data_IF_373317753267
#
_entry.id   IF_373317753267
#
_cell.length_a   1.000
_cell.length_b   1.000
_cell.length_c   1.000
_cell.angle_alpha   90.00
_cell.angle_beta   90.00
_cell.angle_gamma   90.00
#
_symmetry.space_group_name_H-M   'P 1'
#
loop_
_entity.id
_entity.type
_entity.pdbx_description
1 polymer ?
#
# COMPACT_ATOMS: atom_id res chain seq x y z
N UNK A 1 9.02 23.80 11.32
CA UNK A 1 8.25 23.20 11.00
C UNK A 1 7.49 21.77 11.16
N UNK A 2 6.60 21.59 11.95
CA UNK A 2 6.24 20.01 12.60
C UNK A 2 6.38 19.12 10.96
N UNK A 3 6.43 17.75 11.16
CA UNK A 3 6.24 17.01 9.88
C UNK A 3 5.03 15.91 10.11
N UNK A 4 4.58 16.36 9.09
CA UNK A 4 3.44 15.49 8.52
C UNK A 4 3.42 14.65 7.31
N UNK A 5 3.02 12.88 7.86
CA UNK A 5 3.16 12.37 6.66
C UNK A 5 1.70 11.84 6.15
N UNK A 6 1.67 11.82 4.64
CA UNK A 6 0.52 11.20 3.89
C UNK A 6 0.71 9.94 3.34
N UNK A 7 0.22 8.79 4.19
CA UNK A 7 0.57 7.39 3.48
C UNK A 7 -1.03 6.85 2.52
N UNK A 8 -0.68 7.35 0.84
CA UNK A 8 -1.83 6.78 -0.04
C UNK A 8 -1.76 5.44 -0.20
N UNK A 9 -2.66 4.80 0.00
CA UNK A 9 -2.89 3.66 -1.13
C UNK A 9 -3.20 4.23 -2.70
N UNK A 10 -2.57 3.44 -3.33
CA UNK A 10 -3.06 3.68 -4.96
C UNK A 10 -4.25 3.29 -5.49
N UNK A 11 -4.87 4.13 -6.03
CA UNK A 11 -5.90 3.81 -6.77
C UNK A 11 -6.39 2.28 -7.28
N UNK A 12 -7.31 2.50 -8.10
CA UNK A 12 -7.88 1.37 -8.21
C UNK A 12 -7.39 0.37 -9.56
N UNK A 13 -6.42 -0.67 -9.62
CA UNK A 13 -6.26 -1.41 -10.57
C UNK A 13 -7.12 -2.36 -10.90
N UNK A 14 -6.03 -2.62 -12.09
CA UNK A 14 -7.76 -3.94 -12.91
C UNK A 14 -7.36 -5.10 -12.33
N UNK A 15 -6.30 -5.66 -11.55
CA UNK A 15 -6.54 -6.47 -10.53
C UNK A 15 -7.55 -6.53 -9.35
N UNK A 16 -7.55 -5.06 -8.72
CA UNK A 16 -8.26 -5.02 -7.51
C UNK A 16 -9.72 -5.11 -8.71
N UNK A 17 -10.07 -4.65 -9.57
CA UNK A 17 -11.48 -4.70 -10.39
C UNK A 17 -11.70 -6.00 -10.62
N UNK A 18 -11.02 -7.02 -10.99
CA UNK A 18 -11.08 -8.68 -11.11
C UNK A 18 -11.08 -9.51 -9.57
N UNK A 19 -10.81 -8.39 -8.60
CA UNK A 19 -10.69 -9.30 -7.47
C UNK A 19 -9.43 -10.50 -7.11
N UNK A 20 -8.61 -10.06 -8.06
CA UNK A 20 -7.33 -11.20 -8.15
C UNK A 20 -6.63 -10.26 -6.74
N UNK A 21 -5.68 -11.58 -6.32
CA UNK A 21 -4.40 -11.21 -5.51
C UNK A 21 -3.37 -10.45 -6.38
N UNK A 22 -3.05 -9.42 -5.95
CA UNK A 22 -1.72 -8.88 -6.96
C UNK A 22 -0.15 -9.11 -6.52
N UNK A 23 0.01 -8.51 -5.17
CA UNK A 23 1.37 -8.45 -5.08
C UNK A 23 2.38 -8.07 -5.55
N UNK A 24 3.22 -8.45 -6.38
CA UNK A 24 4.49 -8.26 -6.79
C UNK A 24 3.94 -8.13 -8.58
N UNK A 25 3.09 -8.75 -9.29
CA UNK A 25 2.41 -8.30 -10.35
C UNK A 25 2.03 -6.82 -10.49
N UNK A 26 1.96 -6.31 -11.53
CA UNK A 26 1.91 -5.34 -12.08
C UNK A 26 1.49 -4.38 -13.12
N UNK A 27 -0.18 -4.31 -12.44
CA UNK A 27 -1.12 -4.13 -13.46
C UNK A 27 -1.79 -2.98 -13.66
N UNK A 28 -2.04 -2.25 -14.59
CA UNK A 28 -2.34 -0.60 -14.35
C UNK A 28 -3.45 -0.13 -13.49
N UNK A 29 -3.43 0.95 -13.59
CA UNK A 29 -4.79 1.41 -13.33
C UNK A 29 -6.22 1.60 -14.35
N UNK A 30 -7.17 1.45 -13.77
CA UNK A 30 -8.26 1.10 -14.37
C UNK A 30 -8.39 3.26 -14.82
N UNK A 31 -9.59 2.93 -15.46
CA UNK A 31 -10.21 4.20 -15.60
C UNK A 31 -10.67 5.18 -14.28
N UNK A 32 -11.31 4.65 -14.00
CA UNK A 32 -11.72 4.77 -12.24
C UNK A 32 -10.99 4.84 -11.56
N UNK A 33 -9.79 4.10 -11.78
CA UNK A 33 -8.85 4.16 -10.74
C UNK A 33 -8.01 5.69 -10.85
N UNK A 34 -7.98 6.35 -12.14
CA UNK A 34 -7.28 7.23 -12.69
C UNK A 34 -8.40 8.60 -12.08
N UNK A 35 -9.54 8.47 -12.52
CA UNK A 35 -10.34 9.38 -11.99
C UNK A 35 -10.60 9.39 -10.33
N UNK A 36 -10.31 8.41 -9.81
CA UNK A 36 -10.06 8.91 -8.46
C UNK A 36 -9.01 9.09 -8.17
N UNK A 37 -7.89 8.80 -8.39
CA UNK A 37 -6.47 10.13 -8.35
C UNK A 37 -6.69 11.18 -8.40
N UNK A 38 -7.25 11.70 -9.47
CA UNK A 38 -7.16 12.54 -9.81
C UNK A 38 -8.29 13.46 -8.90
N UNK A 39 -9.76 13.15 -8.32
CA UNK A 39 -10.22 13.46 -7.42
C UNK A 39 -9.62 13.60 -6.21
N UNK A 40 -8.72 12.69 -5.35
CA UNK A 40 -7.73 13.26 -4.65
C UNK A 40 -6.76 13.94 -4.52
N UNK A 41 -5.96 13.70 -5.99
CA UNK A 41 -5.57 15.26 -6.05
C UNK A 41 -6.13 16.48 -6.05
N UNK A 42 -7.38 17.00 -6.05
CA UNK A 42 -8.54 18.16 -5.83
C UNK A 42 -8.26 17.99 -4.06
N UNK A 43 -8.34 16.90 -3.54
CA UNK A 43 -8.67 17.08 -2.18
C UNK A 43 -7.03 17.55 -0.87
N UNK A 44 -6.54 16.82 -2.30
CA UNK A 44 -5.00 17.73 -1.36
C UNK A 44 -4.35 18.46 -1.86
N UNK A 45 -5.49 18.99 -2.77
CA UNK A 45 -5.21 21.07 -3.11
C UNK A 45 -4.85 21.58 -2.00
N UNK A 46 -3.51 22.48 -2.14
CA UNK A 46 -3.22 23.50 -1.20
C UNK A 46 -2.31 22.71 -0.37
N UNK A 47 -1.96 21.60 0.06
CA UNK A 47 -1.08 20.76 0.77
C UNK A 47 0.33 20.74 -0.11
N UNK A 48 1.63 21.83 0.58
CA UNK A 48 2.78 21.64 -0.13
C UNK A 48 3.50 20.53 0.38
N UNK A 49 3.77 19.34 -0.73
CA UNK A 49 4.69 18.15 -0.12
C UNK A 49 6.04 18.46 -0.62
N UNK A 50 6.96 19.14 0.50
CA UNK A 50 8.38 18.71 0.52
C UNK A 50 8.85 17.61 -0.53
N UNK A 51 8.29 16.74 0.42
CA UNK A 51 8.92 15.08 -0.38
C UNK A 51 7.69 14.29 -0.77
N UNK A 52 7.86 13.52 -1.74
CA UNK A 52 7.15 12.50 -2.75
C UNK A 52 7.57 11.29 -3.01
N UNK A 53 7.53 10.14 -2.44
CA UNK A 53 7.89 8.82 -2.15
C UNK A 53 7.12 7.65 -3.15
N UNK A 54 7.85 7.16 -3.78
CA UNK A 54 6.38 5.83 -4.11
C UNK A 54 7.21 4.57 -4.34
N UNK A 55 5.99 3.67 -4.21
CA UNK A 55 6.33 2.28 -4.86
C UNK A 55 7.11 2.55 -6.43
N UNK A 56 7.82 1.31 -6.81
CA UNK A 56 7.73 1.07 -8.14
C UNK A 56 6.80 0.33 -9.04
N UNK A 57 5.99 -0.35 -8.59
CA UNK A 57 4.62 -0.97 -8.76
C UNK A 57 3.72 -0.21 -9.58
N UNK A 58 3.66 -0.39 -10.73
CA UNK A 58 3.19 0.94 -11.69
C UNK A 58 1.55 1.41 -11.26
N UNK A 59 0.64 1.07 -10.61
CA UNK A 59 -0.57 1.18 -10.14
C UNK A 59 -0.11 2.11 -8.91
N UNK A 60 0.82 2.36 -8.39
CA UNK A 60 1.42 3.00 -7.15
C UNK A 60 2.42 4.90 -7.81
N UNK A 61 3.11 3.94 -8.41
CA UNK A 61 4.24 4.88 -9.44
C UNK A 61 2.82 5.79 -9.98
N UNK A 62 1.74 5.17 -11.15
CA UNK A 62 1.17 6.07 -11.80
C UNK A 62 0.01 6.99 -11.01
N UNK A 63 -0.54 6.50 -9.77
CA UNK A 63 -0.98 6.98 -8.53
C UNK A 63 -0.48 8.98 -8.12
N UNK A 64 1.02 8.16 -7.70
CA UNK A 64 2.00 8.93 -7.71
C UNK A 64 1.99 10.73 -8.63
N UNK A 65 2.51 9.77 -9.64
CA UNK A 65 2.58 10.94 -11.50
C UNK A 65 1.42 11.74 -11.36
N UNK A 66 0.21 11.55 -10.76
CA UNK A 66 -0.99 12.10 -11.02
C UNK A 66 -0.91 12.96 -9.87
N UNK A 67 -1.16 12.84 -8.20
CA UNK A 67 -0.66 13.39 -7.32
C UNK A 67 0.47 14.40 -7.29
N UNK A 68 1.65 14.36 -7.51
CA UNK A 68 2.64 15.21 -8.18
C UNK A 68 3.11 15.19 -9.28
N UNK A 69 4.14 16.32 -9.32
CA UNK A 69 5.13 16.60 -10.93
C UNK A 69 5.98 15.26 -10.32
N UNK A 70 6.43 14.36 -11.61
CA UNK A 70 7.32 13.08 -11.76
C UNK A 70 8.59 13.82 -11.46
N UNK A 71 8.70 15.10 -11.34
CA UNK A 71 10.71 14.77 -10.93
C UNK A 71 10.54 15.09 -9.36
N UNK A 72 9.60 15.46 -8.74
CA UNK A 72 9.84 15.30 -7.25
C UNK A 72 9.50 13.67 -6.95
N UNK A 73 9.07 12.76 -7.35
CA UNK A 73 9.02 11.68 -7.07
C UNK A 73 10.18 10.28 -7.05
N UNK A 74 10.33 10.23 -5.87
CA UNK A 74 11.71 9.35 -5.54
C UNK A 74 11.02 7.73 -5.43
N UNK A 75 11.59 7.09 -5.98
CA UNK A 75 11.12 5.79 -6.01
C UNK A 75 11.90 5.03 -4.96
N UNK A 76 11.09 3.93 -4.21
CA UNK A 76 11.93 3.38 -3.02
C UNK A 76 10.97 1.69 -2.98
N UNK A 77 11.79 0.66 -3.33
CA UNK A 77 11.60 -0.30 -3.79
C UNK A 77 10.76 -1.54 -2.40
N UNK A 78 11.70 -0.62 -0.79
CA UNK A 78 11.15 -1.10 0.15
C UNK A 78 9.17 -0.55 0.47
N UNK A 79 8.56 -0.22 -0.10
CA UNK A 79 7.37 0.50 -0.34
C UNK A 79 6.61 -0.64 -1.84
N UNK A 80 7.51 -1.53 -2.08
CA UNK A 80 6.18 -2.40 -2.60
C UNK A 80 5.22 -2.77 -2.01
N UNK A 81 3.96 -4.04 -2.67
CA UNK A 81 3.11 -4.37 -1.78
C UNK A 81 3.63 -5.84 -1.12
N UNK A 82 3.05 -6.27 -0.25
CA UNK A 82 3.34 -7.41 0.14
C UNK A 82 3.13 -8.40 -1.12
N UNK A 83 4.64 -9.56 -1.18
CA UNK A 83 4.16 -10.64 -2.08
C UNK A 83 3.55 -11.58 -1.49
N UNK A 84 2.43 -11.80 -2.62
CA UNK A 84 1.47 -13.06 -1.88
C UNK A 84 1.80 -14.76 -2.64
N UNK A 85 3.08 -14.87 -3.28
CA UNK A 85 3.70 -15.92 -3.59
C UNK A 85 2.73 -16.66 -4.28
N UNK A 86 2.40 -17.95 -3.77
CA UNK A 86 1.81 -18.81 -4.98
C UNK A 86 0.29 -18.19 -4.77
N UNK A 87 -0.14 -17.81 -4.52
CA UNK A 87 -1.80 -16.50 -4.57
C UNK A 87 -1.87 -15.71 -5.46
N UNK A 88 -0.59 -15.20 -6.01
CA UNK A 88 0.00 -13.92 -6.82
C UNK A 88 -1.40 -14.01 -8.43
N UNK A 89 -2.36 -13.61 -8.82
CA UNK A 89 -3.23 -13.30 -10.07
C UNK A 89 -4.54 -14.41 -9.75
N UNK A 90 -4.42 -14.67 -8.88
CA UNK A 90 -5.63 -16.10 -8.05
C UNK A 90 -6.82 -15.02 -8.03
N UNK A 91 -7.81 -15.81 -7.90
CA UNK A 91 -9.36 -15.07 -7.58
C UNK A 91 -9.33 -15.36 -5.95
N UNK A 92 -9.63 -14.73 -5.53
CA UNK A 92 -9.79 -14.76 -4.05
C UNK A 92 -10.26 -15.58 -3.44
N UNK A 93 -11.70 -15.47 -4.07
CA UNK A 93 -12.77 -16.48 -3.67
C UNK A 93 -12.62 -18.11 -4.08
N UNK A 94 -11.34 -18.24 -4.86
CA UNK A 94 -10.60 -19.75 -5.26
C UNK A 94 -10.21 -19.69 -4.50
N UNK A 95 -9.11 -18.93 -3.86
CA UNK A 95 -8.45 -18.87 -3.13
C UNK A 95 -8.74 -19.52 -1.93
N UNK A 96 -9.57 -18.68 -1.28
CA UNK A 96 -10.56 -19.09 -0.17
C UNK A 96 -10.98 -20.61 -0.19
N UNK A 97 -11.71 -21.18 -1.55
CA UNK A 97 -12.65 -22.36 -1.39
C UNK A 97 -11.30 -23.23 -1.37
N UNK A 98 -9.89 -22.97 -1.12
CA UNK A 98 -9.05 -24.08 -1.83
C UNK A 98 -8.18 -24.33 -0.40
N UNK A 99 -8.20 -22.84 0.57
CA UNK A 99 -7.18 -23.05 1.58
C UNK A 99 -8.42 -22.79 2.93
N UNK A 100 -9.33 -22.64 2.87
CA UNK A 100 -10.43 -23.17 3.92
C UNK A 100 -10.33 -21.83 4.43
N UNK A 101 -11.30 -21.21 5.07
CA UNK A 101 -11.38 -19.85 5.49
C UNK A 101 -10.35 -19.43 6.59
N UNK A 102 -10.29 -19.91 7.63
CA UNK A 102 -9.12 -20.09 8.56
C UNK A 102 -7.90 -20.10 7.79
N UNK A 103 -6.85 -20.88 7.47
CA UNK A 103 -5.90 -20.39 6.38
C UNK A 103 -5.80 -19.27 5.81
N UNK A 104 -6.92 -19.14 4.98
CA UNK A 104 -7.28 -17.85 4.14
C UNK A 104 -7.05 -16.75 5.14
N UNK A 105 -7.93 -16.58 6.26
CA UNK A 105 -8.18 -15.21 7.12
C UNK A 105 -6.29 -14.89 7.74
N UNK A 106 -6.03 -16.11 8.28
CA UNK A 106 -4.48 -15.84 8.61
C UNK A 106 -3.36 -15.86 7.88
N UNK A 107 -3.29 -16.04 6.42
CA UNK A 107 -2.55 -15.97 5.86
C UNK A 107 -2.88 -14.38 4.84
N UNK A 108 -4.17 -13.85 4.87
CA UNK A 108 -4.53 -13.24 4.40
C UNK A 108 -4.54 -11.63 5.16
N UNK A 109 -4.71 -11.60 6.52
CA UNK A 109 -5.00 -10.80 7.33
C UNK A 109 -3.97 -10.68 8.41
N UNK A 110 -3.70 -11.67 9.18
CA UNK A 110 -2.61 -12.26 10.44
C UNK A 110 -1.42 -11.73 10.01
N UNK A 111 -0.56 -11.27 11.52
CA UNK A 111 1.16 -10.26 11.37
C UNK A 111 1.70 -11.37 10.75
N UNK A 112 1.56 -12.81 10.97
CA UNK A 112 2.96 -13.53 10.88
C UNK A 112 2.76 -14.92 10.30
N UNK A 113 1.65 -14.88 9.79
CA UNK A 113 1.28 -16.48 8.42
C UNK A 113 1.48 -15.24 7.32
N UNK A 114 2.01 -16.06 6.92
CA UNK A 114 2.14 -15.60 4.84
C UNK A 114 1.44 -16.72 4.13
N UNK A 115 1.11 -16.42 3.05
CA UNK A 115 0.82 -16.63 1.68
C UNK A 115 1.91 -18.11 1.20
N UNK A 116 1.82 -19.22 0.75
CA UNK A 116 3.03 -19.97 0.51
C UNK A 116 4.13 -19.39 -0.76
N UNK A 117 5.02 -19.19 -0.61
CA UNK A 117 6.39 -18.29 -1.29
C UNK A 117 5.92 -16.40 -0.99
N UNK A 118 5.21 -16.28 -0.39
CA UNK A 118 5.10 -14.88 0.18
C UNK A 118 5.55 -13.98 1.74
N UNK A 119 5.09 -13.32 1.45
CA UNK A 119 5.30 -12.30 2.99
C UNK A 119 4.09 -12.21 3.68
N UNK A 120 4.42 -12.12 5.02
CA UNK A 120 3.94 -11.70 6.19
C UNK A 120 3.81 -10.49 6.09
N UNK A 121 3.04 -10.01 7.27
CA UNK A 121 2.99 -8.45 6.77
C UNK A 121 4.09 -8.38 8.00
N UNK A 122 4.12 -8.84 9.09
CA UNK A 122 5.87 -8.82 9.64
C UNK A 122 6.71 -8.51 8.79
N UNK A 123 7.10 -9.59 7.58
CA UNK A 123 8.21 -8.97 6.83
C UNK A 123 7.79 -7.81 6.06
N UNK A 124 6.81 -7.66 5.90
CA UNK A 124 6.59 -5.76 5.32
C UNK A 124 7.36 -5.42 6.29
N UNK A 125 6.09 -5.27 7.64
CA UNK A 125 6.99 -4.52 8.74
C UNK A 125 8.72 -4.48 8.84
N UNK A 126 9.46 -5.40 8.92
CA UNK A 126 11.10 -5.32 8.23
C UNK A 126 11.62 -4.62 7.84
N UNK A 127 11.05 -5.03 6.33
CA UNK A 127 11.37 -4.70 4.91
C UNK A 127 11.57 -3.05 4.89
N UNK A 128 9.92 -2.29 5.43
CA UNK A 128 9.67 -0.62 5.12
C UNK A 128 10.22 -0.42 6.56
N UNK A 129 10.68 -0.54 7.35
CA UNK A 129 11.28 0.16 9.22
C UNK A 129 12.37 1.41 8.56
N UNK A 130 13.25 0.45 7.73
CA UNK A 130 14.54 1.28 7.82
C UNK A 130 14.29 2.32 6.61
N UNK A 131 13.11 2.49 5.97
CA UNK A 131 12.61 3.60 5.12
C UNK A 131 11.64 4.45 5.55
N UNK A 132 11.23 3.72 6.99
CA UNK A 132 10.35 4.97 7.95
C UNK A 132 11.30 5.33 8.68
N UNK A 133 12.39 4.99 9.32
CA UNK A 133 13.41 5.40 10.14
C UNK A 133 14.03 7.11 9.40
N UNK A 134 14.34 6.55 7.91
CA UNK A 134 15.27 7.65 7.24
C UNK A 134 14.30 8.67 6.60
N UNK A 135 12.78 8.76 6.72
CA UNK A 135 12.07 9.64 6.08
C UNK A 135 12.43 11.49 6.60
N UNK A 136 12.54 12.39 6.03
CA UNK A 136 12.30 13.76 6.75
C UNK A 136 11.68 13.72 7.71
N UNK A 137 12.34 14.74 8.61
CA UNK A 137 12.29 14.75 9.89
C UNK A 137 11.50 16.29 10.24
N UNK A 138 11.30 17.02 9.09
CA UNK A 138 10.57 18.03 8.90
C UNK A 138 9.46 17.77 7.67
N UNK A 139 8.73 19.08 7.44
CA UNK A 139 7.56 19.38 6.24
C UNK A 139 6.64 18.35 5.93
N UNK A 140 6.18 18.41 5.14
CA UNK A 140 4.68 17.50 4.55
C UNK A 140 5.30 16.58 3.80
N UNK A 141 5.27 15.06 3.68
CA UNK A 141 5.38 14.03 3.21
C UNK A 141 4.57 13.26 2.39
N UNK A 142 4.83 13.24 1.17
CA UNK A 142 3.41 12.19 0.72
C UNK A 142 4.11 10.65 -0.01
N UNK A 143 3.90 9.82 0.80
CA UNK A 143 3.79 8.22 0.53
C UNK A 143 3.04 7.38 -0.37
N UNK A 144 2.91 6.83 -1.71
CA UNK A 144 1.95 6.47 -1.98
C UNK A 144 2.82 4.63 -2.14
N UNK A 145 1.81 3.96 -1.99
CA UNK A 145 1.89 2.48 -1.78
C UNK A 145 1.36 1.86 -1.74
N UNK A 146 0.78 0.93 -0.85
CA UNK A 146 0.06 -0.28 -1.15
C UNK A 146 -0.97 -0.80 0.04
N UNK A 147 -2.08 -1.31 0.17
CA UNK A 147 -3.28 -1.66 1.48
C UNK A 147 -1.76 -2.53 2.61
N UNK A 148 -1.38 -3.58 2.04
CA UNK A 148 -0.77 -4.24 3.37
C UNK A 148 0.45 -3.45 3.73
N UNK A 149 1.08 -2.71 3.22
CA UNK A 149 2.87 -1.90 2.74
C UNK A 149 1.86 -1.04 4.45
N UNK A 150 1.06 -0.05 3.47
CA UNK A 150 0.48 0.70 4.69
C UNK A 150 0.33 0.23 6.29
N UNK A 151 -0.47 -0.91 6.10
CA UNK A 151 -1.10 -1.79 7.09
C UNK A 151 0.29 -2.18 7.58
N UNK A 152 1.49 -2.44 7.83
CA UNK A 152 2.64 -3.01 8.11
C UNK A 152 2.99 -1.44 8.51
N UNK A 153 3.27 0.07 8.34
CA UNK A 153 3.59 1.01 8.45
C UNK A 153 2.62 1.50 10.00
N UNK A 154 1.29 1.19 9.90
CA UNK A 154 0.16 1.56 10.94
C UNK A 154 0.93 0.75 11.94
N UNK A 155 0.95 0.10 12.22
CA UNK A 155 2.28 -1.27 13.04
C UNK A 155 3.24 -0.52 13.80
N UNK A 156 4.36 -0.35 12.66
CA UNK A 156 5.24 0.82 13.15
C UNK A 156 4.81 2.31 13.94
N UNK A 157 3.70 2.93 13.74
CA UNK A 157 3.66 4.12 14.12
C UNK A 157 2.49 3.83 15.50
N UNK A 158 2.42 2.89 16.03
CA UNK A 158 1.55 2.70 16.81
C UNK A 158 0.17 3.12 16.92
N UNK A 159 -0.51 3.12 15.56
CA UNK A 159 -1.70 3.14 15.00
C UNK A 159 -2.55 1.89 15.36
N UNK A 160 -2.06 0.81 15.10
CA UNK A 160 -2.16 -0.67 15.72
C UNK A 160 -1.55 -1.51 16.12
N UNK A 161 -1.95 -2.53 16.81
CA UNK A 161 -1.34 -3.68 17.51
C UNK A 161 -0.75 -4.29 16.26
N UNK A 162 -0.02 -5.92 16.46
CA UNK A 162 -0.11 -7.06 15.62
C UNK A 162 -1.13 -7.81 15.87
N UNK A 163 -2.14 -7.38 16.58
CA UNK A 163 -3.39 -8.76 16.38
C UNK A 163 -4.16 -7.57 16.11
N UNK A 164 -4.67 -6.33 16.67
CA UNK A 164 -5.62 -5.42 15.73
C UNK A 164 -5.39 -5.09 14.31
N UNK A 165 -4.16 -5.32 13.72
CA UNK A 165 -4.13 -4.35 12.62
C UNK A 165 -5.14 -5.77 10.96
N UNK A 166 -4.84 -7.24 11.98
CA UNK A 166 -6.03 -8.21 10.62
C UNK A 166 -6.79 -7.04 10.86
N UNK A 167 -8.34 -6.54 11.25
CA UNK A 167 -9.13 -5.71 10.94
C UNK A 167 -9.05 -4.43 10.67
N UNK A 168 -7.98 -3.83 10.36
CA UNK A 168 -7.51 -2.53 10.12
C UNK A 168 -7.83 -2.61 8.38
N UNK A 169 -8.14 -1.60 7.62
CA UNK A 169 -8.16 -1.89 6.19
C UNK A 169 -8.17 0.14 5.56
N UNK A 170 -7.49 -0.06 4.88
CA UNK A 170 -7.53 1.06 4.16
C UNK A 170 -8.30 1.02 2.13
N UNK A 171 -8.70 1.62 2.28
CA UNK A 171 -9.10 1.97 0.91
C UNK A 171 -8.62 2.42 -0.47
N UNK A 172 -8.81 1.72 -1.41
CA UNK A 172 -7.58 2.21 -2.94
C UNK A 172 -8.49 3.76 -2.77
N UNK A 173 -7.52 4.61 -3.23
CA UNK A 173 -7.52 6.01 -3.70
C UNK A 173 -7.64 6.63 -2.09
N UNK A 174 -6.95 6.15 -0.88
CA UNK A 174 -7.83 6.97 0.48
C UNK A 174 -6.04 7.16 0.86
N UNK A 175 -6.24 8.07 2.10
CA UNK A 175 -5.34 8.29 2.71
C UNK A 175 -5.22 8.22 4.09
N UNK A 176 -4.13 7.91 5.10
CA UNK A 176 -3.90 7.70 6.01
C UNK A 176 -2.68 9.25 6.23
N UNK A 177 -3.15 9.84 6.80
CA UNK A 177 -2.44 10.79 7.65
C UNK A 177 -1.41 10.67 9.41
N UNK A 178 -1.00 10.78 9.52
CA UNK A 178 0.10 10.50 10.68
C UNK A 178 1.18 12.23 10.70
#
# INVERSE_FOLDING_TARGET
>A
MSRSIWFVRHAQSEYNQKKLFTGWHDPNLTDHGIEKAQQLKKDLEGINFSHVFSSPLKRAYSTAMILAHKDKIVVDERLKERSYGDWSAKNKEEVKAIEGEENYRAARRGWKTSPPNGESLKDVSIRVKPFIENLPKQGNILVVSHGNTIRAISVLFGINSEESVSSFEIKVGTVLKV
#
